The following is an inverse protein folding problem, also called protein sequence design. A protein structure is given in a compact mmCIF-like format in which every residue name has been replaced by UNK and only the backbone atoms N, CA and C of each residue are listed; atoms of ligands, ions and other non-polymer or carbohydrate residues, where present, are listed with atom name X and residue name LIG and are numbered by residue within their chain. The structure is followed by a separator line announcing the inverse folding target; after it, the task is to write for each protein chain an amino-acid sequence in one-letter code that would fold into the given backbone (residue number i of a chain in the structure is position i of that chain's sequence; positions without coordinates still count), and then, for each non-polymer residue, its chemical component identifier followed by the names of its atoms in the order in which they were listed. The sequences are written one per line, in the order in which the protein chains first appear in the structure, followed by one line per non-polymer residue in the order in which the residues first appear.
data_IF_973697879479
#
_entry.id   IF_973697879479
#
_cell.length_a   1.000
_cell.length_b   1.000
_cell.length_c   1.000
_cell.angle_alpha   90.00
_cell.angle_beta   90.00
_cell.angle_gamma   90.00
#
_symmetry.space_group_name_H-M   'P 1'
#
loop_
_entity.id
_entity.type
_entity.pdbx_description
1 polymer ?
#
# COMPACT_ATOMS: atom_id res chain seq x y z
N UNK A 1 -4.09 -16.51 -3.34
CA UNK A 1 -2.94 -16.01 -3.30
C UNK A 1 -2.06 -15.21 -1.92
N UNK A 2 -0.62 -15.82 -1.60
CA UNK A 2 -0.39 -15.47 -0.57
C UNK A 2 0.01 -13.89 -0.60
N UNK A 3 0.50 -12.91 -0.03
CA UNK A 3 0.80 -12.24 0.24
C UNK A 3 1.72 -11.80 0.03
N UNK A 4 2.90 -12.66 0.14
CA UNK A 4 4.56 -12.54 -0.22
C UNK A 4 4.54 -13.31 -1.70
N UNK A 5 3.37 -13.86 -2.58
CA UNK A 5 3.19 -14.22 -3.19
C UNK A 5 3.17 -13.36 -4.81
N UNK A 6 2.21 -12.31 -4.33
CA UNK A 6 1.62 -10.96 -4.63
C UNK A 6 2.66 -10.07 -4.64
N UNK A 7 3.61 -9.76 -3.60
CA UNK A 7 4.61 -8.92 -4.00
C UNK A 7 5.85 -9.82 -4.74
N UNK A 8 6.04 -11.05 -4.70
CA UNK A 8 7.20 -11.36 -5.87
C UNK A 8 6.64 -10.78 -7.07
N UNK A 9 5.28 -11.11 -7.48
CA UNK A 9 4.82 -10.52 -9.15
C UNK A 9 5.00 -9.16 -9.06
N UNK A 10 4.48 -8.34 -8.39
CA UNK A 10 4.79 -6.52 -8.48
C UNK A 10 6.31 -6.90 -8.43
N UNK A 11 7.50 -6.83 -7.85
CA UNK A 11 8.76 -6.64 -7.89
C UNK A 11 9.43 -7.07 -9.41
N UNK A 12 9.14 -8.16 -10.13
CA UNK A 12 9.08 -8.46 -11.56
C UNK A 12 9.01 -6.88 -12.55
N UNK A 13 7.80 -6.82 -12.12
CA UNK A 13 7.22 -5.31 -13.21
C UNK A 13 8.05 -3.92 -12.82
N UNK A 14 8.41 -3.86 -11.64
CA UNK A 14 9.13 -2.58 -11.30
C UNK A 14 10.41 -2.38 -11.81
N UNK A 15 10.41 -1.26 -12.31
CA UNK A 15 11.32 -0.60 -13.36
C UNK A 15 11.74 0.95 -12.03
N UNK A 16 11.97 2.31 -12.27
CA UNK A 16 12.38 2.84 -12.09
C UNK A 16 10.87 3.95 -11.11
N UNK A 17 9.56 3.58 -10.65
CA UNK A 17 8.93 3.99 -10.22
C UNK A 17 8.92 4.03 -8.53
N UNK A 18 8.71 5.08 -7.71
CA UNK A 18 8.99 5.69 -6.43
C UNK A 18 7.86 4.26 -5.83
N UNK A 19 8.63 3.43 -5.04
CA UNK A 19 7.79 2.63 -4.07
C UNK A 19 7.47 3.11 -2.46
N UNK A 20 6.44 3.09 -2.21
CA UNK A 20 6.10 3.17 -0.67
C UNK A 20 5.28 1.57 -0.57
N UNK A 21 6.01 0.95 0.89
CA UNK A 21 5.78 -0.03 1.22
C UNK A 21 5.20 0.29 2.63
N UNK A 22 4.03 -0.46 3.04
CA UNK A 22 3.76 -0.83 4.32
C UNK A 22 3.98 -1.14 5.17
N UNK A 23 4.11 -1.12 6.44
CA UNK A 23 5.21 -1.31 7.70
C UNK A 23 4.83 -2.79 7.99
N UNK A 24 6.19 -3.34 8.73
CA UNK A 24 6.23 -4.97 9.24
C UNK A 24 6.74 -5.93 8.38
N UNK A 25 5.86 -7.01 8.06
CA UNK A 25 6.54 -7.78 7.46
C UNK A 25 6.62 -7.99 5.93
N UNK A 26 5.78 -7.00 5.44
CA UNK A 26 5.50 -6.48 3.66
C UNK A 26 6.22 -5.86 3.64
N UNK A 27 7.14 -4.60 4.53
CA UNK A 27 8.35 -3.71 4.16
C UNK A 27 9.68 -5.02 4.04
N UNK A 28 10.01 -5.89 5.20
CA UNK A 28 10.96 -6.89 5.49
C UNK A 28 10.91 -7.84 3.83
N UNK A 29 9.88 -7.94 3.40
CA UNK A 29 9.54 -8.85 2.64
C UNK A 29 10.30 -8.36 1.05
N UNK A 30 9.85 -7.37 0.69
CA UNK A 30 9.54 -6.16 -0.62
C UNK A 30 11.36 -6.04 -0.56
N UNK A 31 11.81 -6.09 0.93
CA UNK A 31 13.69 -5.49 1.18
C UNK A 31 13.87 -6.99 0.87
N UNK A 32 13.33 -8.24 1.28
CA UNK A 32 14.43 -9.60 0.78
C UNK A 32 14.56 -9.46 -0.69
N UNK A 33 13.19 -9.48 -1.37
CA UNK A 33 13.29 -9.49 -2.79
C UNK A 33 13.40 -8.75 -3.52
N UNK A 34 13.74 -7.32 -3.65
CA UNK A 34 14.37 -6.57 -4.32
C UNK A 34 14.31 -4.98 -3.48
N UNK A 35 15.37 -4.93 -2.82
CA UNK A 35 15.80 -3.56 -1.95
C UNK A 35 16.59 -2.74 -3.54
N UNK A 36 16.26 -1.44 -3.27
CA UNK A 36 16.59 -0.12 -4.51
C UNK A 36 16.50 0.72 -3.18
N UNK A 37 17.01 1.78 -4.34
CA UNK A 37 16.98 3.25 -3.52
C UNK A 37 15.75 3.96 -3.73
N UNK A 38 14.78 3.96 -4.89
CA UNK A 38 13.55 4.28 -5.19
C UNK A 38 12.41 3.90 -4.21
N UNK A 39 12.56 2.78 -2.97
CA UNK A 39 12.05 2.21 -2.28
C UNK A 39 11.51 3.06 -1.24
N UNK A 40 10.80 3.24 -0.45
CA UNK A 40 10.55 3.84 0.96
C UNK A 40 9.64 2.27 1.59
N UNK A 41 10.48 2.04 2.42
CA UNK A 41 9.88 0.70 3.80
C UNK A 41 9.45 2.41 4.83
N UNK A 42 7.95 1.88 4.79
CA UNK A 42 7.29 2.49 6.17
C UNK A 42 7.32 2.11 7.36
N UNK A 43 8.26 2.08 8.22
CA UNK A 43 8.26 0.75 9.40
C UNK A 43 7.55 1.14 10.63
N UNK A 44 6.67 2.68 11.13
CA UNK A 44 6.34 3.19 12.05
C UNK A 44 4.95 4.24 11.85
N UNK A 45 4.26 3.77 10.80
CA UNK A 45 2.98 4.93 10.77
C UNK A 45 1.73 3.44 10.40
N UNK A 46 1.16 2.79 10.73
CA UNK A 46 0.29 2.27 10.10
C UNK A 46 -1.02 3.16 9.60
N UNK A 47 -1.24 2.57 8.64
CA UNK A 47 -2.42 3.71 7.63
C UNK A 47 -1.84 5.08 6.90
N UNK A 48 -0.10 5.29 7.51
CA UNK A 48 0.11 6.26 6.28
C UNK A 48 0.56 5.83 5.00
N UNK A 49 0.79 4.77 4.91
CA UNK A 49 1.04 4.33 3.42
C UNK A 49 0.77 5.01 2.44
N UNK A 50 -0.54 5.16 2.18
CA UNK A 50 -1.19 5.95 1.25
C UNK A 50 -0.92 7.23 1.23
N UNK A 51 -1.36 8.12 2.60
CA UNK A 51 -1.03 9.42 2.83
C UNK A 51 0.33 9.98 2.17
N UNK A 52 1.15 9.24 2.69
CA UNK A 52 3.27 8.87 2.34
C UNK A 52 2.88 9.28 0.64
N UNK A 53 2.30 7.59 0.05
CA UNK A 53 2.44 8.48 -1.45
C UNK A 53 1.68 9.32 -2.48
N UNK A 54 0.59 10.11 -2.01
CA UNK A 54 -0.23 10.95 -2.52
C UNK A 54 1.09 12.01 -1.93
N UNK A 55 1.71 12.12 -1.06
CA UNK A 55 2.59 13.63 -1.04
C UNK A 55 3.38 13.23 -1.79
N UNK A 56 3.96 12.00 -2.55
CA UNK A 56 5.22 12.20 -3.51
C UNK A 56 4.40 12.03 -4.79
N UNK A 57 3.50 11.20 -4.81
CA UNK A 57 2.56 11.98 -6.07
C UNK A 57 2.38 13.44 -6.37
N UNK A 58 2.51 13.90 -5.69
CA UNK A 58 1.72 15.81 -5.55
C UNK A 58 3.19 16.19 -6.05
N UNK A 59 4.20 15.63 -5.25
CA UNK A 59 5.56 16.38 -5.78
C UNK A 59 6.65 16.12 -6.44
N UNK A 60 6.47 14.74 -6.62
CA UNK A 60 6.98 14.13 -7.89
C UNK A 60 6.27 13.84 -9.16
N UNK A 61 5.61 15.18 -10.01
CA UNK A 61 4.50 14.89 -10.79
C UNK A 61 5.17 13.55 -12.49
N UNK A 62 6.14 14.10 -12.41
CA UNK A 62 6.77 13.19 -13.62
C UNK A 62 7.25 11.78 -13.38
N UNK A 63 7.36 11.55 -12.12
CA UNK A 63 7.43 10.05 -11.53
C UNK A 63 6.45 9.44 -11.37
N UNK A 64 6.18 7.97 -11.59
CA UNK A 64 5.20 7.27 -11.03
C UNK A 64 5.01 6.80 -9.33
N UNK A 65 4.52 7.00 -9.05
CA UNK A 65 4.17 6.23 -7.21
C UNK A 65 3.45 5.18 -7.28
N UNK A 66 4.32 3.91 -6.78
CA UNK A 66 2.95 2.90 -6.19
C UNK A 66 3.32 2.44 -4.90
N UNK A 67 2.05 2.51 -3.90
CA UNK A 67 1.91 2.45 -2.60
C UNK A 67 1.26 1.39 -2.57
N UNK A 68 2.12 0.14 -1.81
CA UNK A 68 1.77 -1.11 -1.43
C UNK A 68 1.78 -1.14 0.23
N UNK A 69 -0.12 -1.26 0.30
CA UNK A 69 -0.58 -1.40 1.75
C UNK A 69 -1.48 -2.79 1.75
N UNK A 70 -1.40 -2.79 2.91
CA UNK A 70 -2.45 -3.88 3.69
C UNK A 70 -3.79 -3.33 3.84
N UNK A 71 -4.87 -4.39 3.61
CA UNK A 71 -6.39 -3.92 4.30
C UNK A 71 -6.71 -3.11 5.65
N UNK A 72 -5.85 -4.00 6.50
CA UNK A 72 -5.73 -3.05 8.57
C UNK A 72 -5.05 -2.46 8.15
N UNK A 73 -3.88 -1.73 7.17
CA UNK A 73 -3.75 -0.63 7.53
C UNK A 73 -4.48 0.24 7.13
N UNK A 74 -5.25 0.32 5.42
CA UNK A 74 -5.70 0.79 4.68
C UNK A 74 -7.36 1.18 5.69
N UNK A 75 -7.65 0.32 6.29
CA UNK A 75 -8.88 0.40 7.49
C UNK A 75 -8.61 1.41 8.63
N UNK A 76 -7.37 1.45 8.94
CA UNK A 76 -6.60 2.62 10.08
C UNK A 76 -6.69 3.81 9.49
N UNK A 77 -6.65 4.01 8.27
CA UNK A 77 -6.58 5.40 7.54
C UNK A 77 -7.31 5.70 6.28
N UNK A 78 -8.62 5.32 6.54
CA UNK A 78 -10.03 5.10 5.56
C UNK A 78 -10.23 6.40 4.93
N UNK A 79 -10.20 7.39 5.86
CA UNK A 79 -10.04 9.14 5.19
C UNK A 79 -9.14 9.06 4.09
N UNK A 80 -8.05 8.61 4.30
CA UNK A 80 -6.61 8.52 2.57
C UNK A 80 -7.51 8.36 1.42
N UNK A 81 -8.14 7.49 1.34
CA UNK A 81 -8.98 6.80 0.32
C UNK A 81 -10.05 8.69 -0.37
N UNK A 82 -10.50 9.27 0.38
CA UNK A 82 -11.18 10.54 -0.19
C UNK A 82 -10.24 11.38 -0.11
N UNK A 83 -9.42 11.31 0.31
CA UNK A 83 -8.33 12.71 -0.28
C UNK A 83 -7.70 12.17 -1.28
N UNK A 84 -7.40 11.07 -1.41
CA UNK A 84 -6.65 10.93 -2.72
C UNK A 84 -7.38 10.70 -3.97
N UNK A 85 -9.01 10.65 -4.00
CA UNK A 85 -10.47 10.71 -4.59
C UNK A 85 -10.30 12.12 -5.26
N UNK A 86 -10.08 12.78 -4.25
CA UNK A 86 -10.26 14.39 -5.06
C UNK A 86 -9.21 15.08 -5.08
N UNK A 87 -7.71 14.80 -5.09
CA UNK A 87 -6.81 15.21 -5.19
C UNK A 87 -6.75 14.65 -6.50
N UNK A 88 -7.00 13.07 -6.81
CA UNK A 88 -6.86 12.37 -8.08
C UNK A 88 -5.21 12.54 -8.90
N UNK A 89 -4.56 12.60 -8.18
CA UNK A 89 -2.53 12.47 -9.10
C UNK A 89 -3.21 10.96 -9.89
N UNK A 90 -2.52 11.63 -11.47
CA UNK A 90 -2.38 11.10 -12.45
C UNK A 90 -0.99 9.61 -12.40
N UNK A 91 -0.40 9.93 -11.74
CA UNK A 91 0.53 9.25 -11.66
C UNK A 91 0.78 8.29 -9.97
N UNK A 92 -0.06 8.21 -9.24
CA UNK A 92 -0.33 7.29 -8.22
C UNK A 92 -1.00 6.08 -8.32
N UNK A 93 -0.42 4.69 -7.96
CA UNK A 93 -1.18 3.62 -8.04
C UNK A 93 -1.63 3.10 -6.59
N UNK A 94 -2.69 2.81 -6.32
CA UNK A 94 -2.44 1.72 -4.65
C UNK A 94 -3.06 1.02 -4.67
N UNK A 95 -1.88 -0.19 -4.21
CA UNK A 95 -1.68 -1.73 -4.36
C UNK A 95 -2.57 -1.91 -2.84
N UNK A 96 -3.59 -2.65 -2.94
CA UNK A 96 -4.03 -3.03 -1.21
C UNK A 96 -4.01 -4.77 -1.46
N UNK A 97 -3.56 -5.19 -0.47
CA UNK A 97 -3.00 -6.08 -0.46
C UNK A 97 -4.25 -6.83 0.10
N UNK A 98 -5.51 -7.48 0.11
CA UNK A 98 -6.25 -7.85 0.89
C UNK A 98 -6.00 -9.62 1.51
N UNK A 99 -5.88 -9.46 2.58
CA UNK A 99 -5.38 -10.84 3.06
C UNK A 99 -6.46 -10.84 4.30
N UNK A 100 -7.28 -10.19 4.77
CA UNK A 100 -8.30 -10.57 5.36
C UNK A 100 -7.75 -10.39 7.18
N UNK A 101 -6.65 -10.00 7.21
CA UNK A 101 -5.91 -10.19 8.57
C UNK A 101 -4.70 -8.98 8.88
N UNK A 102 -4.78 -9.06 10.10
CA UNK A 102 -3.60 -8.16 10.78
C UNK A 102 -2.65 -9.07 10.58
N UNK A 103 -1.89 -9.30 10.09
CA UNK A 103 -0.19 -10.44 9.33
C UNK A 103 1.04 -10.33 10.75
N UNK A 104 0.84 -8.96 11.05
CA UNK A 104 1.84 -8.47 12.00
C UNK A 104 1.91 -8.65 13.31
N UNK A 105 0.80 -8.84 14.07
CA UNK A 105 0.20 -8.67 15.23
C UNK A 105 -0.69 -10.03 15.94
N UNK A 106 -0.40 -10.75 14.79
CA UNK A 106 -1.41 -12.67 15.30
C UNK A 106 -2.22 -12.54 14.03
N UNK A 107 -2.56 -12.72 13.16
CA UNK A 107 -3.48 -12.51 12.15
C UNK A 107 -5.34 -12.38 12.55
N UNK A 108 -5.14 -11.69 13.41
CA UNK A 108 -6.71 -11.38 13.94
C UNK A 108 -7.06 -10.70 12.55
N UNK A 109 -8.44 -11.36 12.56
CA UNK A 109 -9.70 -11.01 11.13
C UNK A 109 -9.85 -9.46 11.30
N UNK A 110 -9.22 -8.95 9.91
CA UNK A 110 -9.65 -7.46 9.69
C UNK A 110 -11.43 -7.18 9.40
N UNK A 111 -12.04 -6.13 9.23
CA UNK A 111 -12.82 -5.51 8.85
C UNK A 111 -13.63 -6.12 7.10
N UNK A 112 -12.36 -6.60 6.48
CA UNK A 112 -12.68 -6.75 5.03
C UNK A 112 -13.12 -8.40 4.71
N UNK A 113 -12.92 -9.23 6.41
CA UNK A 113 -13.31 -10.57 6.17
C UNK A 113 -14.11 -10.38 5.95
N UNK A 114 -15.27 -9.52 6.96
CA UNK A 114 -16.98 -9.27 6.67
C UNK A 114 -17.86 -9.07 5.90
N UNK A 115 -18.16 -7.13 5.99
CA UNK A 115 -19.16 -6.97 4.62
C UNK A 115 -18.43 -5.79 4.17
N UNK A 116 -17.23 -5.43 4.60
CA UNK A 116 -15.80 -4.51 4.15
C UNK A 116 -15.47 -4.21 2.86
N UNK A 117 -15.87 -3.59 1.51
CA UNK A 117 -15.49 -3.95 0.52
C UNK A 117 -14.71 -2.66 0.11
N UNK A 118 -13.09 -2.93 -0.12
CA UNK A 118 -12.37 -1.83 -0.06
C UNK A 118 -12.11 -0.89 -1.59
N UNK A 119 -12.82 -2.11 -2.19
CA UNK A 119 -13.05 -1.41 -4.05
C UNK A 119 -14.43 -0.58 -4.15
N UNK A 120 -15.46 -1.23 -3.76
CA UNK A 120 -16.83 0.10 -3.24
C UNK A 120 -16.27 0.95 -2.89
N UNK A 121 -15.13 1.47 -1.21
CA UNK A 121 -14.97 2.33 -0.65
C UNK A 121 -14.56 3.13 -1.66
N UNK A 122 -13.39 2.37 -2.56
CA UNK A 122 -12.75 3.92 -3.51
C UNK A 122 -13.07 4.34 -4.50
N UNK A 123 -14.59 3.95 -4.83
CA UNK A 123 -15.52 4.22 -5.58
C UNK A 123 -16.18 5.81 -5.68
N UNK A 124 -16.31 5.89 -3.85
CA UNK A 124 -16.93 7.05 -3.62
C UNK A 124 -18.25 6.57 -3.40
#
# INVERSE_FOLDING_TARGET
MKRYDVLKEIVETLNDELVVCNLGIPSRELYNLKDRDETFYMLGSMGLSSSIALGLAISQPNKSVYCIDGDGSILMNLGSLSTIANINPANLTLIVIDNEAYGSTGNQKTHTSGKTDLSLIAKG
#
